data_IF_101442543006
#
_entry.id   IF_101442543006
#
_cell.length_a   1.000
_cell.length_b   1.000
_cell.length_c   1.000
_cell.angle_alpha   90.00
_cell.angle_beta   90.00
_cell.angle_gamma   90.00
#
_symmetry.space_group_name_H-M   'P 1'
#
loop_
_entity.id
_entity.type
_entity.pdbx_description
1 polymer ?
#
# COMPACT_ATOMS: atom_id res chain seq x y z
N UNK A 1 -14.34 58.61 -44.86
CA UNK A 1 -13.21 58.22 -44.75
C UNK A 1 -13.50 58.38 -42.55
N UNK A 2 -14.76 58.54 -41.92
CA UNK A 2 -15.32 59.10 -40.26
C UNK A 2 -15.06 57.64 -40.13
N UNK A 3 -15.50 56.58 -40.13
CA UNK A 3 -16.23 55.59 -39.34
C UNK A 3 -15.23 54.57 -39.01
N UNK A 4 -13.79 54.19 -39.30
CA UNK A 4 -12.36 53.34 -38.86
C UNK A 4 -12.37 54.29 -37.51
N UNK A 5 -12.19 55.03 -37.32
CA UNK A 5 -11.86 55.60 -35.98
C UNK A 5 -12.64 55.94 -35.07
N UNK A 6 -13.92 55.66 -34.74
CA UNK A 6 -15.14 55.35 -33.50
C UNK A 6 -14.69 53.84 -33.47
N UNK A 7 -14.66 52.51 -34.01
CA UNK A 7 -14.23 51.48 -33.40
C UNK A 7 -12.75 51.42 -32.91
N UNK A 8 -11.60 52.19 -33.58
CA UNK A 8 -10.74 51.79 -32.92
C UNK A 8 -10.63 52.82 -31.03
N UNK A 9 -11.27 53.56 -31.08
CA UNK A 9 -11.32 54.43 -30.20
C UNK A 9 -12.43 53.29 -28.85
N UNK A 10 -13.31 52.78 -29.59
CA UNK A 10 -14.57 51.95 -28.71
C UNK A 10 -13.02 50.72 -28.17
N UNK A 11 -12.40 49.75 -29.26
CA UNK A 11 -11.15 48.83 -29.05
C UNK A 11 -10.31 49.35 -27.87
N UNK A 12 -9.75 50.56 -27.98
CA UNK A 12 -9.29 50.95 -26.89
C UNK A 12 -9.57 51.25 -25.50
N UNK A 13 -10.66 51.44 -25.44
CA UNK A 13 -11.65 51.91 -24.31
C UNK A 13 -11.68 50.50 -23.41
N UNK A 14 -12.23 49.30 -24.40
CA UNK A 14 -12.34 47.98 -23.64
C UNK A 14 -11.21 47.56 -23.50
N UNK A 15 -10.05 47.70 -24.15
CA UNK A 15 -8.56 47.00 -23.67
C UNK A 15 -8.23 47.93 -22.45
N UNK A 16 -8.63 49.26 -22.24
CA UNK A 16 -8.09 49.50 -21.04
C UNK A 16 -9.50 49.53 -19.81
N UNK A 17 -10.23 48.93 -19.54
CA UNK A 17 -11.71 48.91 -19.01
C UNK A 17 -11.21 47.47 -18.63
N UNK A 18 -10.63 45.96 -19.39
CA UNK A 18 -10.08 44.90 -19.14
C UNK A 18 -9.08 44.85 -18.33
N UNK A 19 -8.10 45.85 -18.52
CA UNK A 19 -6.68 45.93 -17.81
C UNK A 19 -6.95 46.56 -16.70
N UNK A 20 -7.61 47.34 -16.39
CA UNK A 20 -8.33 48.08 -14.72
C UNK A 20 -9.00 46.76 -14.32
N UNK A 21 -10.37 46.26 -14.80
CA UNK A 21 -10.82 44.85 -14.31
C UNK A 21 -9.49 43.78 -13.76
N UNK A 22 -8.54 43.63 -14.62
CA UNK A 22 -7.78 42.72 -14.18
C UNK A 22 -6.69 42.97 -13.22
N UNK A 23 -6.32 44.44 -12.91
CA UNK A 23 -5.42 45.21 -11.93
C UNK A 23 -6.47 45.26 -10.51
N UNK A 24 -7.60 45.62 -10.75
CA UNK A 24 -8.82 45.35 -9.47
C UNK A 24 -8.89 44.05 -8.93
N UNK A 25 -9.12 43.02 -10.30
CA UNK A 25 -8.93 41.73 -9.52
C UNK A 25 -7.77 41.15 -8.67
N UNK A 26 -6.68 41.42 -9.23
CA UNK A 26 -5.55 40.89 -8.86
C UNK A 26 -4.89 41.83 -7.81
N UNK A 27 -5.40 43.02 -7.44
CA UNK A 27 -4.80 43.97 -6.32
C UNK A 27 -5.76 43.55 -4.91
N UNK A 28 -6.87 43.25 -5.39
CA UNK A 28 -8.21 42.57 -4.26
C UNK A 28 -8.28 40.75 -3.59
N UNK A 29 -7.16 40.79 -4.35
CA UNK A 29 -7.19 39.00 -3.86
C UNK A 29 -7.17 38.88 -2.59
N UNK A 30 -7.78 38.15 -1.51
CA UNK A 30 -7.17 38.03 -0.13
C UNK A 30 -5.83 37.00 0.20
N UNK A 31 -4.61 37.74 0.63
CA UNK A 31 -3.79 37.30 0.55
C UNK A 31 -3.87 35.91 1.55
N UNK A 32 -3.90 34.79 1.01
CA UNK A 32 -4.24 33.34 1.35
C UNK A 32 -2.59 33.34 2.58
N UNK A 33 -2.18 34.20 2.18
CA UNK A 33 -0.83 33.74 3.49
C UNK A 33 -0.96 33.91 4.77
N UNK A 34 -2.20 35.31 5.27
CA UNK A 34 -2.77 35.33 6.98
C UNK A 34 -2.87 33.52 7.29
N UNK A 35 -3.52 32.46 6.63
CA UNK A 35 -4.13 31.60 7.41
C UNK A 35 -3.15 30.66 7.21
N UNK A 36 -1.81 30.55 6.91
CA UNK A 36 -0.72 29.57 6.49
C UNK A 36 -0.35 29.82 7.76
N UNK A 37 0.23 31.21 8.21
CA UNK A 37 1.03 31.78 9.33
C UNK A 37 0.14 31.31 10.81
N UNK A 38 -1.21 31.48 10.62
CA UNK A 38 -2.09 31.06 12.13
C UNK A 38 -1.79 29.47 11.91
N UNK A 39 -2.06 28.83 10.64
CA UNK A 39 -2.48 27.24 10.66
C UNK A 39 -0.63 26.51 11.27
N UNK A 40 0.53 27.46 10.65
CA UNK A 40 2.13 27.30 11.17
C UNK A 40 1.95 27.59 12.85
N UNK A 41 1.68 28.64 13.59
CA UNK A 41 1.25 28.85 14.71
C UNK A 41 1.43 27.63 15.75
N UNK A 42 -0.22 27.28 15.06
CA UNK A 42 -0.79 26.04 15.95
C UNK A 42 0.22 24.90 16.26
N UNK A 43 0.49 24.21 14.82
CA UNK A 43 1.51 23.40 14.48
C UNK A 43 2.88 23.75 15.76
N UNK A 44 3.53 24.78 15.79
CA UNK A 44 4.25 24.73 16.49
C UNK A 44 3.95 25.18 17.76
N UNK A 45 3.33 25.32 18.20
CA UNK A 45 2.71 25.44 19.43
C UNK A 45 2.47 23.97 20.15
N UNK A 46 1.95 23.41 19.52
CA UNK A 46 1.42 21.96 19.55
C UNK A 46 3.06 20.74 19.80
N UNK A 47 3.45 21.42 18.88
CA UNK A 47 5.19 20.52 18.88
C UNK A 47 5.84 21.07 19.99
N UNK A 48 6.10 22.82 20.46
CA UNK A 48 6.37 22.69 21.50
C UNK A 48 6.27 21.77 22.63
N UNK A 49 4.66 22.07 22.89
CA UNK A 49 4.20 21.28 24.17
C UNK A 49 4.27 20.11 24.43
N UNK A 50 4.08 19.23 23.24
CA UNK A 50 4.48 17.81 23.24
C UNK A 50 6.20 17.42 23.21
N UNK A 51 7.10 18.25 22.69
CA UNK A 51 8.44 18.24 23.25
C UNK A 51 8.60 18.60 25.07
N UNK A 52 7.77 19.88 25.20
CA UNK A 52 8.45 20.12 26.60
C UNK A 52 7.50 18.46 27.83
N UNK A 53 6.48 17.65 27.35
CA UNK A 53 5.84 16.95 27.66
C UNK A 53 7.20 15.46 27.66
N UNK A 54 7.52 15.80 26.45
CA UNK A 54 8.60 14.11 26.35
C UNK A 54 9.59 14.67 27.12
N UNK A 55 10.70 16.05 27.36
CA UNK A 55 11.19 16.69 27.95
C UNK A 55 11.36 16.03 29.79
N UNK A 56 9.42 16.76 30.11
CA UNK A 56 9.34 16.12 31.91
C UNK A 56 9.12 14.59 31.64
N UNK A 57 8.75 14.12 31.08
CA UNK A 57 9.55 12.29 30.80
C UNK A 57 10.43 11.89 31.34
N UNK A 58 11.33 12.56 30.58
CA UNK A 58 12.55 12.08 30.26
C UNK A 58 13.47 12.97 31.81
N UNK A 59 13.53 13.81 32.04
CA UNK A 59 13.38 14.68 33.55
C UNK A 59 13.04 13.54 34.67
N UNK A 60 11.93 13.09 34.67
CA UNK A 60 11.24 11.64 35.41
C UNK A 60 11.82 11.08 35.96
N UNK A 61 12.58 10.41 34.41
CA UNK A 61 13.01 8.79 33.84
C UNK A 61 14.56 9.09 34.60
N UNK A 62 15.09 10.32 34.40
CA UNK A 62 16.71 10.77 35.00
C UNK A 62 16.78 10.88 36.11
N UNK A 63 15.52 11.34 36.77
CA UNK A 63 15.80 11.54 38.80
C UNK A 63 15.44 10.30 39.33
N UNK A 64 15.02 9.05 39.13
CA UNK A 64 15.26 7.70 39.47
C UNK A 64 16.65 7.69 40.29
N UNK A 65 16.96 7.46 42.01
CA UNK A 65 18.20 7.58 42.67
C UNK A 65 19.31 6.72 41.81
N UNK A 66 18.74 5.98 41.70
CA UNK A 66 19.82 4.85 41.17
C UNK A 66 20.43 5.15 39.71
N UNK A 67 20.34 6.45 38.85
CA UNK A 67 21.24 7.23 37.79
C UNK A 67 22.46 7.84 38.44
N UNK A 68 21.69 9.00 39.07
CA UNK A 68 22.75 10.05 40.07
C UNK A 68 23.70 8.93 41.00
N UNK A 69 23.39 7.81 40.97
CA UNK A 69 24.47 6.90 41.91
C UNK A 69 25.68 6.48 40.96
N UNK A 70 25.41 6.07 40.28
CA UNK A 70 26.03 5.37 38.67
C UNK A 70 26.64 6.85 38.19
N UNK A 71 26.45 8.18 38.32
CA UNK A 71 26.94 9.51 37.47
C UNK A 71 28.12 9.72 38.38
N UNK A 72 27.84 9.54 39.90
CA UNK A 72 28.92 9.58 40.83
C UNK A 72 30.13 8.37 40.85
N UNK A 73 29.75 7.28 40.29
CA UNK A 73 30.96 6.05 40.66
C UNK A 73 30.73 5.22 41.56
N UNK A 74 29.67 5.37 42.59
CA UNK A 74 29.87 4.94 44.01
C UNK A 74 29.18 3.54 44.18
N UNK A 75 28.61 3.12 42.45
CA UNK A 75 28.01 1.65 42.37
C UNK A 75 28.97 0.76 41.09
N UNK A 76 29.55 0.06 41.45
CA UNK A 76 30.34 -1.08 40.63
C UNK A 76 29.03 -1.47 39.84
N UNK A 77 29.43 -1.88 38.66
CA UNK A 77 28.61 -2.46 37.72
C UNK A 77 27.63 -3.29 38.43
N UNK A 78 26.35 -2.87 38.15
CA UNK A 78 25.01 -3.57 38.40
C UNK A 78 25.34 -4.82 37.54
N UNK A 79 25.22 -5.93 38.10
CA UNK A 79 24.99 -7.33 37.46
C UNK A 79 23.69 -7.08 37.08
N UNK A 80 23.01 -7.13 35.93
CA UNK A 80 21.42 -7.00 35.55
C UNK A 80 20.64 -8.24 36.05
N UNK A 81 19.96 -7.68 36.44
CA UNK A 81 19.04 -8.51 38.19
C UNK A 81 18.48 -9.40 36.21
N UNK A 82 18.26 -10.97 36.26
CA UNK A 82 17.75 -11.52 35.45
C UNK A 82 16.10 -10.92 35.71
N UNK A 83 15.28 -9.87 35.14
CA UNK A 83 14.23 -9.67 35.00
C UNK A 83 13.68 -10.46 33.76
N UNK A 84 12.86 -11.88 33.62
CA UNK A 84 12.80 -12.13 32.74
C UNK A 84 12.28 -11.56 31.29
N UNK A 85 13.12 -11.59 30.48
CA UNK A 85 13.10 -10.67 28.99
C UNK A 85 11.72 -11.58 28.95
N UNK A 86 10.53 -10.90 28.61
CA UNK A 86 9.74 -11.38 27.89
C UNK A 86 9.83 -12.46 26.64
N UNK A 87 9.28 -13.65 27.00
CA UNK A 87 10.32 -15.03 26.46
C UNK A 87 10.03 -14.37 24.77
N UNK A 88 11.43 -14.08 23.95
CA UNK A 88 11.12 -14.03 23.01
C UNK A 88 10.19 -15.05 22.08
N UNK A 89 9.37 -14.14 21.43
CA UNK A 89 8.25 -15.78 20.52
C UNK A 89 9.50 -16.66 19.59
N UNK A 90 8.81 -17.75 19.25
CA UNK A 90 9.99 -18.89 18.94
C UNK A 90 9.79 -18.23 17.37
N UNK A 91 10.98 -18.31 16.86
CA UNK A 91 11.37 -17.58 15.45
C UNK A 91 10.08 -18.22 14.68
N UNK A 92 9.35 -17.69 13.78
CA UNK A 92 9.06 -18.34 12.67
C UNK A 92 9.16 -19.19 11.79
N UNK A 93 8.42 -19.88 11.38
CA UNK A 93 9.08 -20.96 10.69
C UNK A 93 9.47 -19.67 9.19
N UNK A 94 10.87 -20.28 8.17
CA UNK A 94 11.93 -20.31 7.38
C UNK A 94 11.55 -20.93 6.46
N UNK A 95 10.52 -20.39 4.51
CA UNK A 95 10.95 -21.49 3.82
C UNK A 95 12.04 -21.74 3.24
N UNK A 96 12.14 -22.30 2.46
CA UNK A 96 13.68 -22.52 1.36
C UNK A 96 13.12 -21.79 0.15
N UNK A 97 14.44 -21.51 -0.71
CA UNK A 97 14.38 -20.38 -2.00
C UNK A 97 13.68 -21.85 -3.07
N UNK A 98 12.72 -21.51 -3.41
CA UNK A 98 11.89 -22.07 -4.56
C UNK A 98 12.84 -22.30 -5.76
N UNK A 99 12.87 -22.90 -6.91
CA UNK A 99 13.49 -22.87 -8.23
C UNK A 99 12.01 -21.97 -9.13
N UNK A 100 13.05 -21.37 -10.04
CA UNK A 100 11.94 -20.23 -10.75
C UNK A 100 10.49 -20.77 -11.40
N UNK A 101 10.44 -22.05 -11.70
CA UNK A 101 9.04 -22.56 -12.31
C UNK A 101 8.20 -22.89 -11.33
N UNK A 102 8.90 -23.29 -10.08
CA UNK A 102 8.01 -23.71 -8.72
C UNK A 102 7.40 -22.42 -8.68
N UNK A 103 8.21 -21.65 -8.51
CA UNK A 103 7.64 -20.13 -7.90
C UNK A 103 6.65 -19.56 -8.62
N UNK A 104 6.85 -19.33 -10.25
CA UNK A 104 5.56 -19.09 -10.93
C UNK A 104 4.83 -19.97 -11.15
N UNK A 105 4.63 -21.16 -10.86
CA UNK A 105 3.08 -22.50 -11.05
C UNK A 105 2.18 -22.01 -9.30
N UNK A 106 3.31 -21.86 -8.52
CA UNK A 106 2.80 -21.53 -7.69
C UNK A 106 1.89 -20.01 -7.54
N UNK A 107 2.49 -19.03 -7.95
CA UNK A 107 2.10 -17.65 -8.54
C UNK A 107 0.73 -17.68 -9.23
N UNK A 108 0.94 -18.39 -9.91
CA UNK A 108 0.07 -18.59 -11.29
C UNK A 108 -1.52 -18.97 -10.62
N UNK A 109 -1.41 -20.21 -10.00
CA UNK A 109 -2.15 -21.18 -8.97
C UNK A 109 -2.90 -20.37 -8.12
N UNK A 110 -2.49 -19.21 -7.46
CA UNK A 110 -2.76 -18.83 -6.02
C UNK A 110 -3.59 -17.62 -6.66
N UNK A 111 -2.99 -16.85 -7.84
CA UNK A 111 -3.04 -15.15 -8.38
C UNK A 111 -4.49 -15.33 -9.37
N UNK A 112 -5.20 -14.23 -8.56
CA UNK A 112 -6.75 -14.30 -9.15
C UNK A 112 -7.23 -12.45 -10.10
N UNK A 113 -8.08 -12.78 -11.21
CA UNK A 113 -7.85 -11.29 -11.59
C UNK A 113 -9.70 -11.37 -10.44
N UNK A 114 -9.98 -10.05 -10.15
CA UNK A 114 -10.77 -9.30 -9.02
C UNK A 114 -11.84 -8.99 -10.19
N UNK A 115 -13.04 -9.16 -10.91
CA UNK A 115 -13.80 -8.50 -11.40
C UNK A 115 -14.45 -7.82 -11.04
N UNK A 116 -15.19 -6.80 -11.11
CA UNK A 116 -16.08 -5.87 -10.15
C UNK A 116 -17.27 -5.44 -11.18
N UNK A 117 -18.20 -5.62 -10.67
CA UNK A 117 -19.70 -5.24 -11.41
C UNK A 117 -20.45 -4.28 -10.55
N UNK A 118 -21.15 -3.15 -11.45
CA UNK A 118 -22.29 -2.59 -10.68
C UNK A 118 -23.36 -2.91 -10.04
N UNK A 119 -24.59 -2.22 -9.62
CA UNK A 119 -25.92 -3.25 -9.24
C UNK A 119 -26.65 -3.52 -10.60
N UNK A 120 -26.31 -2.83 -11.75
CA UNK A 120 -26.65 -3.06 -12.52
C UNK A 120 -26.34 -4.46 -13.39
N UNK A 121 -25.10 -4.74 -13.09
CA UNK A 121 -24.45 -6.20 -13.07
C UNK A 121 -23.80 -5.92 -14.62
N UNK A 122 -23.76 -4.79 -14.47
CA UNK A 122 -22.53 -4.01 -15.43
C UNK A 122 -21.25 -3.94 -14.92
N UNK A 123 -19.96 -4.43 -16.06
CA UNK A 123 -18.99 -4.35 -15.64
C UNK A 123 -18.20 -2.85 -15.55
N UNK A 124 -17.38 -3.07 -14.22
CA UNK A 124 -16.65 -1.65 -13.67
C UNK A 124 -15.03 -1.72 -14.29
N UNK A 125 -14.67 -2.80 -14.07
CA UNK A 125 -13.16 -2.96 -13.97
C UNK A 125 -12.80 -3.87 -13.17
N UNK A 126 -11.35 -4.16 -13.00
CA UNK A 126 -10.75 -5.33 -12.13
C UNK A 126 -9.96 -5.04 -11.59
N UNK A 127 -8.69 -5.88 -10.61
CA UNK A 127 -7.62 -5.59 -9.80
C UNK A 127 -7.22 -7.16 -9.90
N UNK A 128 -6.52 -7.45 -9.28
CA UNK A 128 -6.10 -8.49 -8.53
C UNK A 128 -6.01 -8.94 -7.09
N UNK A 129 -6.02 -10.06 -7.05
CA UNK A 129 -5.99 -10.79 -5.36
C UNK A 129 -5.47 -12.14 -5.60
N UNK A 130 -5.27 -12.29 -4.59
CA UNK A 130 -4.23 -14.24 -4.03
C UNK A 130 -5.49 -14.85 -3.06
N UNK A 131 -5.19 -16.16 -3.18
CA UNK A 131 -5.66 -16.82 -2.12
C UNK A 131 -4.60 -17.33 -0.62
N UNK A 132 -5.69 -17.00 0.09
CA UNK A 132 -4.75 -17.22 1.71
C UNK A 132 -4.85 -18.51 2.08
N UNK A 133 -6.30 -18.77 1.87
CA UNK A 133 -6.53 -19.79 2.30
C UNK A 133 -7.65 -20.57 1.43
N UNK A 134 -8.42 -21.76 1.60
CA UNK A 134 -8.73 -22.39 0.29
C UNK A 134 -10.17 -21.56 -0.42
N UNK A 135 -10.71 -20.69 0.34
CA UNK A 135 -11.50 -19.83 -0.60
C UNK A 135 -11.50 -18.32 -0.03
N UNK A 136 -10.35 -17.88 0.94
CA UNK A 136 -10.44 -16.48 1.40
C UNK A 136 -9.13 -15.99 0.47
N UNK A 137 -9.34 -14.47 -0.02
CA UNK A 137 -9.04 -14.19 -1.74
C UNK A 137 -8.84 -12.42 -0.92
N UNK A 138 -7.53 -12.19 -0.73
CA UNK A 138 -6.77 -10.73 -0.19
C UNK A 138 -7.03 -10.35 -1.52
N UNK A 139 -7.46 -8.73 -1.57
CA UNK A 139 -7.08 -8.22 -2.18
C UNK A 139 -6.81 -6.51 -2.09
N UNK A 140 -7.33 -5.35 -2.65
CA UNK A 140 -7.44 -4.06 -2.23
C UNK A 140 -8.45 -3.51 -2.08
N UNK A 141 -8.48 -2.61 -1.19
CA UNK A 141 -10.45 -1.81 -0.90
C UNK A 141 -10.79 -1.45 -1.76
N UNK A 142 -9.62 -0.09 -2.39
CA UNK A 142 -10.04 0.38 -3.98
C UNK A 142 -10.58 -0.15 -4.90
N UNK A 143 -10.06 -1.34 -5.40
CA UNK A 143 -10.26 -2.44 -6.35
C UNK A 143 -11.99 -2.30 -6.45
N UNK A 144 -12.53 -3.21 -5.02
CA UNK A 144 -13.90 -3.10 -4.72
C UNK A 144 -14.46 -2.00 -4.39
N UNK A 145 -14.20 -0.86 -4.01
CA UNK A 145 -15.10 0.89 -3.86
C UNK A 145 -16.20 0.74 -4.58
N UNK A 146 -15.73 0.90 -6.06
CA UNK A 146 -17.26 1.05 -6.96
C UNK A 146 -18.08 0.14 -7.07
N UNK A 147 -18.13 -1.41 -6.70
CA UNK A 147 -18.67 -2.75 -7.15
C UNK A 147 -19.57 -2.83 -6.16
N UNK A 148 -20.76 -3.66 -6.50
CA UNK A 148 -21.59 -4.37 -5.78
C UNK A 148 -21.59 -5.71 -6.19
N UNK A 149 -21.30 -6.38 -6.86
CA UNK A 149 -21.26 -7.66 -6.75
C UNK A 149 -19.90 -7.93 -7.75
N UNK A 150 -19.46 -8.86 -7.14
CA UNK A 150 -17.46 -9.19 -7.49
C UNK A 150 -17.60 -10.93 -8.13
N UNK A 151 -16.59 -11.13 -8.90
CA UNK A 151 -16.40 -12.42 -9.18
C UNK A 151 -14.88 -12.23 -9.71
N UNK A 152 -14.37 -13.63 -9.41
CA UNK A 152 -12.92 -14.31 -9.51
C UNK A 152 -12.47 -14.82 -10.68
N UNK A 153 -11.56 -14.77 -11.47
CA UNK A 153 -11.34 -15.47 -12.73
C UNK A 153 -9.80 -15.45 -13.02
N UNK A 154 -9.53 -16.92 -13.35
CA UNK A 154 -7.83 -17.30 -13.44
C UNK A 154 -7.93 -18.70 -14.02
N UNK A 155 -6.27 -19.17 -14.84
CA UNK A 155 -6.53 -20.43 -15.53
C UNK A 155 -6.68 -21.35 -14.58
N UNK A 156 -6.32 -21.54 -12.80
CA UNK A 156 -5.95 -22.43 -12.24
C UNK A 156 -8.12 -22.13 -11.97
N UNK A 157 -8.68 -21.59 -12.08
CA UNK A 157 -10.32 -21.39 -12.05
C UNK A 157 -11.22 -22.18 -12.46
N UNK A 158 -10.42 -22.13 -14.11
CA UNK A 158 -10.86 -22.68 -15.08
C UNK A 158 -11.89 -21.87 -15.76
N UNK A 159 -12.91 -22.07 -16.80
CA UNK A 159 -13.26 -20.97 -17.68
C UNK A 159 -14.55 -19.80 -16.93
N UNK A 160 -15.00 -20.64 -16.60
CA UNK A 160 -16.23 -19.78 -15.89
C UNK A 160 -16.02 -18.72 -14.62
N UNK A 161 -16.02 -17.20 -14.47
CA UNK A 161 -15.85 -16.69 -13.52
C UNK A 161 -16.43 -17.21 -12.15
N UNK A 162 -15.88 -17.25 -11.12
CA UNK A 162 -16.02 -17.48 -9.77
C UNK A 162 -17.13 -16.65 -9.04
N UNK A 163 -18.19 -16.47 -8.53
CA UNK A 163 -18.33 -15.26 -7.93
C UNK A 163 -18.33 -15.60 -6.52
N UNK A 164 -18.05 -14.15 -5.81
CA UNK A 164 -17.22 -14.06 -4.45
C UNK A 164 -18.05 -12.74 -4.01
N UNK A 165 -18.00 -12.99 -2.44
CA UNK A 165 -19.05 -11.86 -1.33
C UNK A 165 -17.59 -11.27 -0.86
N UNK A 166 -18.15 -10.06 -0.44
CA UNK A 166 -17.10 -9.43 0.39
C UNK A 166 -17.34 -9.82 1.74
N UNK A 167 -16.19 -10.07 2.75
CA UNK A 167 -16.14 -10.15 3.92
C UNK A 167 -15.43 -8.81 5.11
N UNK A 168 -14.71 -8.47 4.75
CA UNK A 168 -14.26 -7.57 5.37
C UNK A 168 -13.40 -6.66 4.64
N UNK A 169 -13.68 -5.29 4.71
CA UNK A 169 -12.43 -4.09 3.81
C UNK A 169 -12.23 -2.77 5.34
N UNK A 170 -11.05 -2.24 4.72
CA UNK A 170 -10.57 -1.23 5.52
C UNK A 170 -11.61 -0.02 5.09
N UNK A 171 -11.67 0.75 6.41
CA UNK A 171 -12.93 1.65 6.58
C UNK A 171 -12.20 2.95 5.54
N UNK A 172 -11.56 3.61 5.47
CA UNK A 172 -10.79 4.73 4.47
C UNK A 172 -9.67 4.18 3.63
N UNK A 173 -9.87 4.90 2.34
CA UNK A 173 -8.74 5.01 1.37
C UNK A 173 -7.76 6.04 1.02
N UNK A 174 -7.74 6.82 2.29
CA UNK A 174 -6.84 7.88 2.82
C UNK A 174 -5.32 7.25 1.99
N UNK A 175 -4.46 8.17 1.28
CA UNK A 175 -2.95 7.81 1.15
C UNK A 175 -2.15 6.54 2.35
N UNK A 176 -3.02 7.66 3.33
CA UNK A 176 -2.03 7.21 4.65
C UNK A 176 -2.68 5.95 5.14
N UNK A 177 -3.61 5.35 4.93
CA UNK A 177 -4.66 4.04 5.11
C UNK A 177 -4.55 3.01 4.94
N UNK A 178 -4.55 2.01 5.51
CA UNK A 178 -4.64 0.58 4.85
C UNK A 178 -5.33 0.18 4.13
N UNK A 179 -5.41 -0.30 2.69
CA UNK A 179 -6.27 -0.10 1.70
C UNK A 179 -6.26 -1.87 1.32
N UNK A 180 -6.98 -2.63 2.04
CA UNK A 180 -7.38 -4.16 2.11
C UNK A 180 -8.93 -4.08 2.09
N UNK A 181 -9.06 -5.22 1.15
CA UNK A 181 -10.27 -6.11 1.70
C UNK A 181 -10.35 -7.29 1.03
N UNK A 182 -10.84 -8.37 1.64
CA UNK A 182 -11.19 -9.90 1.78
C UNK A 182 -12.55 -10.16 1.14
N UNK A 183 -12.08 -11.47 0.36
CA UNK A 183 -12.97 -11.58 -0.78
C UNK A 183 -13.73 -13.49 -0.36
N UNK A 184 -14.73 -13.61 -0.22
CA UNK A 184 -14.88 -15.35 -0.27
C UNK A 184 -15.24 -15.50 -0.80
N UNK A 185 -15.22 -16.67 -1.99
CA UNK A 185 -16.02 -18.00 -2.87
C UNK A 185 -16.65 -19.35 -1.84
N UNK A 186 -17.84 -19.39 -2.24
CA UNK A 186 -18.28 -20.27 -1.83
C UNK A 186 -17.99 -21.58 -1.89
N UNK A 187 -17.42 -21.65 -3.66
CA UNK A 187 -16.56 -22.76 -4.23
C UNK A 187 -15.22 -22.83 -5.14
N UNK A 188 -14.27 -23.59 -4.58
CA UNK A 188 -13.16 -22.97 -5.73
C UNK A 188 -12.85 -24.51 -5.70
N UNK A 189 -12.44 -25.02 -7.10
CA UNK A 189 -11.44 -26.08 -7.68
C UNK A 189 -10.65 -26.51 -6.74
N UNK A 190 -10.45 -27.89 -6.80
CA UNK A 190 -9.57 -28.93 -5.56
C UNK A 190 -8.06 -28.21 -6.40
N UNK A 191 -7.26 -28.26 -5.58
CA UNK A 191 -5.72 -27.81 -6.15
C UNK A 191 -5.26 -26.22 -5.88
N UNK A 192 -6.03 -25.15 -5.82
CA UNK A 192 -5.73 -23.44 -5.44
C UNK A 192 -4.35 -23.83 -4.83
N UNK A 193 -3.64 -23.13 -4.92
CA UNK A 193 -2.69 -22.56 -4.34
C UNK A 193 -2.99 -21.64 -3.39
N UNK A 194 -2.38 -21.64 -1.94
CA UNK A 194 -2.47 -20.76 -1.25
C UNK A 194 -1.06 -20.18 -1.06
N UNK A 195 -0.99 -18.67 -0.48
CA UNK A 195 0.17 -18.24 -0.45
C UNK A 195 -0.14 -17.37 1.46
N UNK A 196 1.27 -17.80 1.98
CA UNK A 196 1.72 -17.36 3.39
C UNK A 196 1.93 -16.23 2.87
N UNK A 197 1.78 -15.90 4.56
CA UNK A 197 2.00 -14.23 4.88
C UNK A 197 3.17 -14.25 5.75
N UNK A 198 4.50 -13.17 4.98
CA UNK A 198 5.63 -13.33 5.89
C UNK A 198 5.56 -12.13 7.02
N UNK A 199 6.39 -11.38 7.46
CA UNK A 199 6.56 -9.83 7.99
C UNK A 199 7.94 -9.20 7.05
N UNK A 200 7.59 -7.76 6.98
CA UNK A 200 8.20 -6.80 5.93
C UNK A 200 9.48 -7.97 5.39
N UNK A 201 9.65 -6.97 4.35
CA UNK A 201 10.97 -7.95 3.64
C UNK A 201 12.04 -6.71 3.84
N UNK A 202 13.44 -7.51 3.64
CA UNK A 202 14.67 -6.12 3.65
C UNK A 202 14.90 -5.53 2.50
N UNK A 203 15.42 -4.90 2.91
CA UNK A 203 15.90 -3.88 1.78
C UNK A 203 17.01 -4.43 0.73
N UNK A 204 17.01 -4.47 -0.44
CA UNK A 204 17.35 -5.19 -1.28
C UNK A 204 17.44 -6.65 -1.48
N UNK A 205 16.74 -7.17 -0.86
CA UNK A 205 15.51 -8.77 -0.75
C UNK A 205 14.65 -8.28 -2.29
N UNK A 206 14.94 -9.55 -3.34
CA UNK A 206 14.72 -10.07 -4.52
C UNK A 206 13.34 -10.07 -4.02
N UNK A 207 12.86 -9.47 -4.99
CA UNK A 207 10.97 -10.03 -4.92
C UNK A 207 10.39 -9.98 -6.28
N UNK A 208 9.24 -10.36 -6.20
CA UNK A 208 8.19 -10.76 -7.63
C UNK A 208 7.01 -10.60 -7.19
N UNK A 209 6.38 -9.50 -7.82
CA UNK A 209 5.13 -9.40 -8.28
C UNK A 209 4.31 -9.73 -9.50
N UNK A 210 2.90 -10.25 -8.76
CA UNK A 210 2.07 -11.44 -9.85
C UNK A 210 0.95 -10.28 -10.09
N UNK A 211 0.11 -10.49 -11.06
CA UNK A 211 -0.83 -9.74 -11.04
C UNK A 211 -1.55 -9.86 -12.58
N UNK A 212 -2.46 -9.37 -12.64
CA UNK A 212 -4.04 -9.11 -13.84
C UNK A 212 -3.72 -7.59 -14.31
N UNK A 213 -2.39 -6.98 -15.02
CA UNK A 213 -2.60 -5.65 -15.42
C UNK A 213 -3.46 -5.26 -16.62
N UNK A 214 -3.53 -4.10 -16.79
CA UNK A 214 -4.77 -3.52 -17.81
C UNK A 214 -3.98 -2.98 -18.66
N UNK A 215 -2.62 -3.08 -18.64
CA UNK A 215 -2.09 -2.68 -19.89
C UNK A 215 -2.10 -3.49 -20.85
N UNK A 216 -2.61 -2.69 -22.44
CA UNK A 216 -2.31 -2.63 -23.62
C UNK A 216 -2.29 -4.19 -24.29
N UNK A 217 -2.17 -4.91 -23.85
CA UNK A 217 -1.91 -6.20 -24.18
C UNK A 217 -3.59 -6.26 -24.53
N UNK A 218 -3.80 -6.26 -25.91
CA UNK A 218 -4.85 -6.11 -26.58
C UNK A 218 -5.60 -7.51 -26.66
N UNK A 219 -6.18 -7.84 -25.15
CA UNK A 219 -6.58 -9.45 -25.31
C UNK A 219 -7.95 -8.85 -25.92
N UNK A 220 -8.03 -10.07 -27.13
CA UNK A 220 -9.34 -10.32 -27.89
C UNK A 220 -9.75 -10.44 -26.57
N UNK A 221 -11.35 -10.12 -27.36
CA UNK A 221 -12.43 -10.39 -26.60
C UNK A 221 -12.86 -11.32 -25.96
N UNK A 222 -12.23 -12.22 -26.93
CA UNK A 222 -12.69 -14.08 -26.91
C UNK A 222 -11.57 -14.64 -25.80
N UNK A 223 -10.50 -14.00 -24.76
CA UNK A 223 -9.98 -14.65 -24.08
C UNK A 223 -10.15 -14.29 -22.39
N UNK A 224 -11.08 -15.60 -22.74
CA UNK A 224 -12.47 -15.16 -21.25
C UNK A 224 -11.25 -15.40 -19.80
N UNK A 225 -10.12 -15.92 -19.74
CA UNK A 225 -8.68 -16.56 -18.93
C UNK A 225 -7.32 -15.68 -19.44
N UNK A 226 -7.47 -14.25 -18.65
CA UNK A 226 -6.11 -13.75 -18.74
C UNK A 226 -4.69 -14.69 -18.34
N UNK A 227 -3.32 -14.41 -19.36
CA UNK A 227 -2.53 -15.06 -18.23
C UNK A 227 -2.44 -14.12 -16.94
N UNK A 228 -1.71 -14.59 -15.75
CA UNK A 228 -0.68 -13.73 -14.69
C UNK A 228 0.37 -13.18 -15.51
N UNK A 229 0.48 -11.67 -15.02
CA UNK A 229 2.10 -11.16 -15.49
C UNK A 229 2.82 -11.20 -14.24
N UNK A 230 4.05 -11.59 -14.24
CA UNK A 230 5.23 -11.65 -13.41
C UNK A 230 6.24 -10.76 -13.80
N UNK A 231 6.31 -10.20 -12.69
CA UNK A 231 7.15 -9.01 -12.52
C UNK A 231 8.45 -9.30 -11.81
N UNK A 232 10.20 -9.50 -11.92
CA UNK A 232 10.57 -9.52 -10.63
C UNK A 232 11.60 -7.98 -10.81
N UNK A 233 11.61 -8.33 -9.10
CA UNK A 233 12.73 -6.52 -8.58
C UNK A 233 13.07 -6.85 -7.23
N UNK A 234 13.35 -5.56 -6.88
CA UNK A 234 14.22 -5.59 -5.24
C UNK A 234 13.19 -4.33 -4.57
N UNK A 235 13.21 -4.88 -3.18
CA UNK A 235 13.18 -3.93 -2.49
C UNK A 235 13.98 -2.60 -2.07
N UNK A 236 13.20 -1.69 -2.43
CA UNK A 236 14.18 -0.14 -2.72
C UNK A 236 14.38 0.35 -1.60
N UNK A 237 12.91 0.28 -0.60
CA UNK A 237 12.92 1.09 0.74
C UNK A 237 11.98 0.77 1.50
N UNK A 238 11.79 0.95 2.63
CA UNK A 238 10.51 0.57 3.24
C UNK A 238 10.38 1.95 3.95
N UNK A 239 9.09 2.54 3.84
CA UNK A 239 8.83 3.73 3.88
C UNK A 239 7.70 3.92 4.90
N UNK A 240 8.24 4.13 6.27
CA UNK A 240 7.17 3.88 7.35
C UNK A 240 6.34 4.95 7.05
N UNK A 241 4.88 5.46 7.40
CA UNK A 241 4.13 6.34 7.56
C UNK A 241 3.74 7.00 8.70
N UNK A 242 3.53 8.37 9.11
CA UNK A 242 2.66 8.34 10.36
C UNK A 242 2.06 7.62 11.15
N UNK A 243 0.94 7.02 10.35
CA UNK A 243 0.07 5.80 11.07
C UNK A 243 0.91 4.59 11.42
N UNK A 244 2.27 4.45 11.06
CA UNK A 244 3.20 3.33 11.89
C UNK A 244 3.09 2.54 10.76
N UNK A 245 1.90 2.72 9.42
CA UNK A 245 1.83 1.66 8.15
C UNK A 245 3.48 2.20 7.37
N UNK A 246 3.83 0.80 6.63
CA UNK A 246 4.94 0.30 6.08
C UNK A 246 4.39 0.37 4.75
N UNK A 247 5.16 0.79 3.78
CA UNK A 247 5.13 0.89 2.54
C UNK A 247 6.62 0.51 1.87
N UNK A 248 6.22 -0.63 0.82
CA UNK A 248 7.39 -1.11 -0.03
C UNK A 248 7.37 -0.41 -1.17
N UNK A 249 8.53 0.19 -1.03
CA UNK A 249 9.07 0.30 -2.45
C UNK A 249 9.87 -0.20 -2.98
N UNK A 250 9.45 -0.60 -4.24
CA UNK A 250 10.19 -1.88 -5.08
C UNK A 250 9.81 -1.25 -6.92
N UNK A 251 10.79 -2.31 -7.46
CA UNK A 251 11.54 -2.04 -9.17
C UNK A 251 10.73 -3.21 -9.74
N UNK A 252 10.14 -3.92 -9.13
CA UNK A 252 9.31 -5.12 -9.63
C UNK A 252 8.45 -4.44 -10.51
N UNK A 253 8.29 -4.32 -12.13
CA UNK A 253 7.16 -3.61 -12.83
C UNK A 253 5.06 -3.72 -12.13
N UNK A 254 4.66 -3.07 -12.03
CA UNK A 254 3.30 -2.95 -11.75
C UNK A 254 2.86 -1.78 -12.75
N UNK A 255 1.35 -2.15 -12.55
CA UNK A 255 0.36 -0.96 -13.60
C UNK A 255 -0.87 -1.30 -13.27
N UNK A 256 -1.78 -0.60 -13.50
CA UNK A 256 -2.98 -0.39 -12.90
C UNK A 256 -3.87 -1.92 -13.00
N UNK A 257 -4.84 -2.17 -12.68
CA UNK A 257 -4.61 -3.68 -12.61
C UNK A 257 -3.95 -4.86 -11.80
N UNK A 258 -2.80 -4.58 -11.50
CA UNK A 258 -1.88 -5.08 -10.58
C UNK A 258 -2.39 -4.95 -8.99
N UNK A 259 -3.30 -3.95 -8.74
CA UNK A 259 -3.55 -3.63 -7.36
C UNK A 259 -4.28 -5.10 -6.47
N UNK A 260 -4.05 -5.05 -5.45
CA UNK A 260 -4.34 -6.33 -4.68
C UNK A 260 -3.45 -7.33 -5.00
N UNK A 261 -2.96 -7.71 -6.18
CA UNK A 261 -1.61 -8.76 -6.40
C UNK A 261 -0.50 -9.01 -5.26
N UNK A 262 -0.15 -9.95 -5.39
CA UNK A 262 0.88 -10.38 -4.23
C UNK A 262 2.41 -10.11 -4.69
N UNK A 263 3.03 -9.22 -3.72
CA UNK A 263 4.29 -9.51 -3.72
C UNK A 263 5.34 -10.58 -3.08
N UNK A 264 5.84 -11.12 -3.55
CA UNK A 264 6.58 -12.29 -2.89
C UNK A 264 7.84 -12.45 -2.78
N UNK A 265 8.48 -12.50 -1.40
CA UNK A 265 10.20 -13.18 -1.92
C UNK A 265 10.31 -14.63 -2.73
N UNK A 266 11.65 -14.90 -2.40
CA UNK A 266 11.85 -16.49 -3.27
C UNK A 266 11.66 -17.19 -2.99
N UNK A 267 10.79 -17.41 -1.83
CA UNK A 267 10.17 -18.52 -1.05
C UNK A 267 8.82 -19.21 -1.34
N UNK A 268 8.29 -17.79 -2.32
CA UNK A 268 6.47 -17.67 -2.59
C UNK A 268 6.04 -17.36 -1.29
N UNK A 269 6.53 -16.53 -0.46
CA UNK A 269 5.71 -16.04 0.82
C UNK A 269 5.61 -14.26 0.13
N UNK A 270 4.27 -14.16 1.31
CA UNK A 270 3.75 -12.63 0.56
C UNK A 270 4.79 -11.87 1.41
N UNK A 271 5.64 -10.62 0.92
CA UNK A 271 6.40 -9.73 1.59
C UNK A 271 5.27 -8.27 1.34
N UNK A 272 4.01 -8.14 0.58
CA UNK A 272 3.53 -6.86 0.65
C UNK A 272 2.13 -7.30 -0.71
N UNK A 273 1.14 -6.31 -0.46
CA UNK A 273 0.06 -6.44 -1.31
C UNK A 273 0.55 -5.28 -2.38
N UNK A 274 0.46 -5.61 -3.65
CA UNK A 274 1.03 -4.07 -4.73
C UNK A 274 -0.12 -3.44 -4.57
N UNK A 275 -0.08 -1.73 -4.81
CA UNK A 275 -1.17 -0.98 -4.42
C UNK A 275 -0.53 0.07 -5.62
N UNK A 276 -1.40 0.56 -6.05
CA UNK A 276 -0.94 1.97 -7.11
C UNK A 276 -1.33 3.05 -6.52
N UNK A 277 -0.74 3.77 -5.94
CA UNK A 277 -0.73 5.30 -5.29
C UNK A 277 -0.39 6.27 -6.70
N UNK A 278 -1.89 6.43 -6.50
CA UNK A 278 -1.63 7.64 -7.92
C UNK A 278 -0.89 8.71 -7.46
N UNK A 279 -0.05 9.20 -8.19
CA UNK A 279 1.25 9.91 -8.08
C UNK A 279 0.24 11.22 -8.37
N UNK A 280 0.03 12.38 -7.36
CA UNK A 280 -0.42 13.78 -7.67
C UNK A 280 0.68 14.33 -9.00
N UNK A 281 -0.27 15.05 -9.90
CA UNK A 281 0.38 15.61 -11.13
C UNK A 281 1.64 16.05 -12.14
N UNK A 282 2.79 15.80 -10.79
CA UNK A 282 3.89 15.97 -10.89
C UNK A 282 4.55 15.45 -12.22
N UNK A 283 4.62 15.96 -13.18
CA UNK A 283 4.59 15.95 -14.66
C UNK A 283 6.07 14.98 -15.31
N UNK A 284 6.60 14.94 -13.53
CA UNK A 284 8.51 14.29 -13.49
C UNK A 284 8.55 12.99 -12.35
N UNK A 285 7.81 12.58 -11.75
CA UNK A 285 7.99 11.63 -10.84
C UNK A 285 7.90 10.13 -11.96
N UNK A 286 9.00 9.30 -11.72
CA UNK A 286 9.04 8.33 -12.01
C UNK A 286 7.81 7.74 -11.62
N UNK A 287 6.85 6.73 -11.57
CA UNK A 287 5.68 5.98 -10.76
C UNK A 287 6.66 5.36 -10.23
N UNK A 288 6.32 6.12 -8.55
CA UNK A 288 6.75 4.70 -7.78
C UNK A 288 6.11 3.91 -7.09
N UNK A 289 6.54 2.59 -7.72
CA UNK A 289 5.82 1.17 -7.63
C UNK A 289 5.91 0.82 -6.00
N UNK A 290 4.69 0.56 -5.46
CA UNK A 290 4.44 0.44 -4.23
C UNK A 290 3.76 -0.53 -3.52
N UNK A 291 4.06 -1.39 -2.71
CA UNK A 291 3.05 -2.15 -1.63
C UNK A 291 3.08 -1.84 -0.28
N UNK A 292 1.70 -2.42 -0.11
CA UNK A 292 1.54 -2.01 1.24
C UNK A 292 2.30 -3.54 2.11
N UNK A 293 2.78 -3.06 3.32
CA UNK A 293 3.69 -4.54 4.17
C UNK A 293 2.85 -5.69 4.36
N UNK A 294 3.32 -6.48 3.88
CA UNK A 294 2.70 -8.04 5.07
C UNK A 294 2.25 -7.72 6.45
N UNK A 295 2.86 -7.12 7.14
CA UNK A 295 2.78 -6.49 8.91
C UNK A 295 1.25 -6.16 8.80
N UNK A 296 1.17 -5.06 7.85
CA UNK A 296 0.07 -4.09 7.52
C UNK A 296 -1.26 -5.10 7.64
N UNK A 297 -1.05 -5.92 6.23
CA UNK A 297 -2.04 -7.17 6.01
C UNK A 297 -2.30 -7.96 7.07
N UNK A 298 -1.15 -8.56 7.83
CA UNK A 298 -1.21 -9.38 9.08
C UNK A 298 -2.15 -8.63 10.43
N UNK A 299 -1.97 -7.52 10.57
CA UNK A 299 -3.04 -6.61 11.35
C UNK A 299 -4.26 -6.66 11.08
N UNK A 300 -4.40 -6.50 9.55
CA UNK A 300 -5.76 -6.49 9.42
C UNK A 300 -6.40 -7.51 9.32
N UNK A 301 -5.87 -8.82 8.49
CA UNK A 301 -6.38 -10.23 8.89
C UNK A 301 -6.48 -10.77 9.98
N UNK A 302 -5.97 -10.63 11.44
CA UNK A 302 -5.88 -10.59 12.51
C UNK A 302 -7.56 -10.27 12.98
N UNK A 303 -7.42 -8.77 13.05
CA UNK A 303 -8.48 -7.58 13.18
C UNK A 303 -10.21 -8.25 12.88
N UNK A 304 -10.06 -9.02 11.18
CA UNK A 304 -11.18 -9.63 10.73
C UNK A 304 -11.44 -10.90 11.17
N UNK A 305 -10.50 -11.43 12.09
CA UNK A 305 -10.77 -13.00 12.43
C UNK A 305 -10.51 -13.79 11.18
N UNK A 306 -9.46 -13.58 10.14
CA UNK A 306 -9.16 -14.52 9.16
C UNK A 306 -8.20 -15.31 9.45
N UNK A 307 -7.86 -17.27 9.57
CA UNK A 307 -6.78 -17.88 9.10
C UNK A 307 -5.74 -17.38 8.20
N UNK A 308 -4.76 -17.98 8.38
CA UNK A 308 -3.97 -17.80 7.49
C UNK A 308 -2.44 -18.44 7.63
N UNK A 309 -1.50 -18.42 7.01
CA UNK A 309 -0.19 -19.46 7.06
C UNK A 309 0.76 -17.92 7.56
N UNK A 310 1.42 -17.86 8.87
CA UNK A 310 2.64 -17.36 9.42
C UNK A 310 4.02 -17.77 8.79
N UNK A 311 4.73 -17.00 8.21
CA UNK A 311 5.97 -17.14 7.45
C UNK A 311 7.08 -16.15 8.13
N UNK A 312 8.43 -16.41 8.13
CA UNK A 312 9.78 -15.57 7.99
C UNK A 312 9.36 -14.51 6.63
N UNK A 313 9.98 -13.56 6.57
CA UNK A 313 10.20 -13.23 5.16
C UNK A 313 11.67 -13.32 4.54
N UNK A 314 12.42 -13.60 6.03
CA UNK A 314 13.59 -14.64 5.23
C UNK A 314 13.34 -15.56 4.82
N UNK A 315 14.36 -16.09 3.75
CA UNK A 315 14.49 -17.73 3.09
C UNK A 315 15.41 -18.63 3.56
N UNK A 316 15.17 -19.63 4.16
CA UNK A 316 16.27 -20.26 4.41
C UNK A 316 17.01 -20.91 2.89
N UNK A 317 18.66 -20.69 3.39
CA UNK A 317 19.43 -21.28 1.95
C UNK A 317 19.03 -22.84 1.58
N UNK A 318 18.94 -22.81 0.46
CA UNK A 318 18.79 -24.06 0.01
C UNK A 318 19.91 -25.01 1.07
N UNK A 319 19.77 -26.29 1.22
CA UNK A 319 20.75 -26.93 1.38
C UNK A 319 21.75 -27.30 0.64
N UNK A 320 23.10 -27.12 0.82
CA UNK A 320 24.18 -26.55 -0.27
C UNK A 320 24.20 -28.68 -0.90
N UNK A 321 24.27 -29.15 -1.49
CA UNK A 321 24.37 -30.26 -2.21
C UNK A 321 25.62 -30.75 -1.75
#
# INVERSE_FOLDING_TARGET
>A
MKFQSRWFWFAAAVLVALNAFVYFWWANRPLVILKTTELNRDIVTGLQSEANRLQQILDAACGTPGLESYKRGEIGPVQPVATGSPATPPPEPSASVLAQDKLVALLDAATVRVLVFSASNKYQGHGTGFFIDQNTIVTNRHVIESGRSFAITSRALGKEPIPVRLIAATRDSEYTNPDFAILRADRVPAGIAKLAIATEPQVLQTVVAAGYPSSDIRVDADVVTPNTVFSQGEVSVLQRQRNNMVLVLHTAKIATGSSGGPLVNRCGNVVGVNTFIGAQEDKFSDRSLYALSATALRTFLDQSGQSYTKMSSECASAPKN
#
